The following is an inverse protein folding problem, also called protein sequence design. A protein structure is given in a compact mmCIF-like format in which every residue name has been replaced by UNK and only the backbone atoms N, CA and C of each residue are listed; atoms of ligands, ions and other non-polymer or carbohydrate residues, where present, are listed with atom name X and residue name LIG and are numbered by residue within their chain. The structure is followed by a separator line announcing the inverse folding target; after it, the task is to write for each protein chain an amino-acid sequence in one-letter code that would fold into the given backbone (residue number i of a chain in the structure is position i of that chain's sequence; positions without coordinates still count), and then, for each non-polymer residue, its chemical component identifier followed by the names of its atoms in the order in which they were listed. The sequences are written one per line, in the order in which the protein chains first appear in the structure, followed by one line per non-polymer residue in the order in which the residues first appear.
data_IF_663301101663
#
_entry.id   IF_663301101663
#
_cell.length_a   1.000
_cell.length_b   1.000
_cell.length_c   1.000
_cell.angle_alpha   90.00
_cell.angle_beta   90.00
_cell.angle_gamma   90.00
#
_symmetry.space_group_name_H-M   'P 1'
#
loop_
_entity.id
_entity.type
_entity.pdbx_description
1 polymer ?
#
# COMPACT_ATOMS: atom_id res chain seq x y z
N UNK A 1 -14.37 11.05 -6.94
CA UNK A 1 -13.87 10.45 -5.50
C UNK A 1 -14.52 8.49 -5.59
N UNK A 2 -13.36 8.18 -5.13
CA UNK A 2 -13.64 6.20 -4.89
C UNK A 2 -14.43 6.67 -4.39
N UNK A 3 -16.07 5.48 -4.28
CA UNK A 3 -16.47 5.70 -2.79
C UNK A 3 -15.67 4.44 -2.09
N UNK A 4 -15.51 5.52 -0.72
CA UNK A 4 -15.06 4.36 0.43
C UNK A 4 -15.77 3.20 0.36
N UNK A 5 -15.69 2.19 0.01
CA UNK A 5 -16.00 0.80 0.14
C UNK A 5 -15.74 0.50 1.60
N UNK A 6 -16.52 -0.35 2.60
CA UNK A 6 -17.16 -0.37 3.68
C UNK A 6 -16.53 -2.23 3.41
N UNK A 7 -15.39 -2.38 4.39
CA UNK A 7 -14.79 -3.89 4.53
C UNK A 7 -15.57 -4.69 5.22
N UNK A 8 -16.73 -3.90 6.07
CA UNK A 8 -16.95 -4.84 6.79
C UNK A 8 -18.22 -6.20 6.86
N UNK A 9 -18.09 -6.45 5.12
CA UNK A 9 -18.96 -7.69 4.97
C UNK A 9 -18.17 -8.87 4.98
N UNK A 10 -18.27 -10.44 5.47
CA UNK A 10 -17.74 -11.39 5.92
C UNK A 10 -16.68 -11.71 4.10
N UNK A 11 -16.46 -10.57 3.22
CA UNK A 11 -15.76 -10.72 2.10
C UNK A 11 -13.96 -10.72 2.57
N UNK A 12 -13.51 -11.75 1.86
CA UNK A 12 -12.39 -11.89 1.93
C UNK A 12 -11.51 -11.18 0.98
N UNK A 13 -10.74 -9.88 1.84
CA UNK A 13 -9.71 -9.03 0.60
C UNK A 13 -8.27 -9.15 0.98
N UNK A 14 -8.09 -9.34 -0.01
CA UNK A 14 -6.05 -9.59 -0.54
C UNK A 14 -5.58 -8.22 -0.53
N UNK A 15 -4.52 -8.19 -0.03
CA UNK A 15 -4.25 -6.52 -0.09
C UNK A 15 -2.18 -7.03 -0.20
N UNK A 16 -1.92 -6.80 -1.77
CA UNK A 16 -0.65 -6.96 -1.98
C UNK A 16 0.15 -5.83 -1.27
N UNK A 17 1.13 -6.28 -0.15
CA UNK A 17 2.10 -5.70 0.07
C UNK A 17 3.26 -5.24 -1.08
N UNK A 18 3.62 -3.99 -1.25
CA UNK A 18 4.19 -3.01 -1.71
C UNK A 18 5.86 -3.18 -1.56
N UNK A 19 5.96 -3.29 -0.38
CA UNK A 19 7.40 -3.55 0.27
C UNK A 19 8.02 -5.05 -0.24
N UNK A 20 7.26 -5.87 -1.22
CA UNK A 20 8.12 -7.12 -1.55
C UNK A 20 7.76 -6.91 -3.44
N UNK A 21 7.56 -5.46 -3.54
CA UNK A 21 7.37 -5.14 -5.12
C UNK A 21 8.69 -4.43 -5.50
N UNK A 22 8.86 -4.90 -7.08
CA UNK A 22 9.77 -4.28 -7.52
C UNK A 22 9.81 -2.53 -7.41
N UNK A 23 10.71 -2.13 -6.58
CA UNK A 23 10.97 -0.74 -6.41
C UNK A 23 11.23 0.12 -7.95
N UNK A 24 11.83 -0.15 -8.88
CA UNK A 24 12.25 0.62 -9.95
C UNK A 24 10.85 0.67 -11.13
N UNK A 25 9.65 -0.55 -10.95
CA UNK A 25 8.78 -0.41 -11.29
C UNK A 25 7.25 -0.32 -11.05
N UNK A 26 7.82 0.55 -9.67
CA UNK A 26 6.75 0.60 -8.33
C UNK A 26 5.15 0.84 -8.94
N UNK A 27 5.46 1.78 -9.67
CA UNK A 27 3.73 2.40 -10.81
C UNK A 27 3.23 1.00 -11.04
N UNK A 28 4.16 0.71 -12.13
CA UNK A 28 3.44 -0.96 -12.99
C UNK A 28 3.36 -1.82 -12.03
N UNK A 29 3.77 -2.28 -10.95
CA UNK A 29 3.44 -3.09 -10.15
C UNK A 29 2.47 -3.18 -9.09
N UNK A 30 1.81 -1.87 -9.12
CA UNK A 30 0.83 -1.31 -8.07
C UNK A 30 -0.45 -1.62 -9.51
N UNK A 31 -0.48 -0.79 -10.38
CA UNK A 31 -1.57 -1.31 -11.96
C UNK A 31 -1.79 -2.98 -11.79
N UNK A 32 -0.64 -3.82 -11.91
CA UNK A 32 -0.69 -5.05 -11.84
C UNK A 32 -1.44 -5.94 -10.88
N UNK A 33 -1.57 -5.41 -9.68
CA UNK A 33 -2.07 -5.69 -8.63
C UNK A 33 -3.31 -5.36 -8.75
N UNK A 34 -3.48 -4.09 -9.31
CA UNK A 34 -5.04 -3.27 -9.58
C UNK A 34 -5.95 -4.77 -10.51
N UNK A 35 -5.05 -4.78 -11.61
CA UNK A 35 -5.41 -5.28 -12.64
C UNK A 35 -5.68 -6.94 -12.48
N UNK A 36 -4.86 -7.65 -11.05
CA UNK A 36 -5.37 -8.92 -10.81
C UNK A 36 -6.20 -9.26 -9.77
N UNK A 37 -7.20 -7.72 -9.52
CA UNK A 37 -8.14 -8.21 -8.79
C UNK A 37 -7.95 -7.58 -7.66
N UNK A 38 -6.75 -7.04 -7.06
CA UNK A 38 -6.30 -6.24 -5.66
C UNK A 38 -7.39 -5.39 -5.73
N UNK A 39 -8.08 -5.10 -4.14
CA UNK A 39 -8.87 -4.23 -3.70
C UNK A 39 -8.40 -3.35 -3.05
N UNK A 40 -6.95 -3.48 -2.30
CA UNK A 40 -6.42 -2.85 -1.44
C UNK A 40 -4.95 -3.09 -2.04
N UNK A 41 -4.45 -1.93 -1.51
CA UNK A 41 -2.44 -1.72 -1.71
C UNK A 41 -1.98 -1.63 -0.34
N UNK A 42 -1.37 -2.59 0.41
CA UNK A 42 -0.64 -2.82 1.48
C UNK A 42 0.71 -2.02 1.67
N UNK A 43 1.15 -1.13 2.39
CA UNK A 43 2.18 -0.02 2.61
C UNK A 43 2.32 0.22 3.78
N UNK A 44 4.38 -0.80 4.30
CA UNK A 44 4.79 -0.85 5.28
C UNK A 44 5.44 -0.06 5.43
N UNK A 45 5.20 1.13 6.51
CA UNK A 45 5.88 2.24 6.31
C UNK A 45 6.87 2.09 7.77
N UNK A 46 8.36 2.15 7.70
CA UNK A 46 8.94 1.67 9.02
C UNK A 46 10.52 2.80 8.89
N UNK A 47 10.81 2.79 10.71
CA UNK A 47 11.43 4.44 10.54
C UNK A 47 12.88 3.71 11.57
N UNK A 48 12.89 2.85 11.17
CA UNK A 48 14.43 1.89 11.42
C UNK A 48 14.42 1.88 13.24
N UNK A 49 13.37 2.57 13.91
CA UNK A 49 13.52 2.96 15.37
C UNK A 49 12.13 1.79 15.97
N UNK A 50 11.20 2.18 15.39
CA UNK A 50 10.12 0.93 16.19
C UNK A 50 10.49 -0.19 15.40
N UNK A 51 11.20 -0.87 14.34
CA UNK A 51 11.81 -1.86 13.54
C UNK A 51 12.84 -2.01 13.38
N UNK A 52 13.46 -2.87 13.20
CA UNK A 52 15.11 -2.23 12.95
C UNK A 52 15.30 -2.09 11.41
N UNK A 53 14.34 -2.48 10.49
CA UNK A 53 13.93 -2.07 9.07
C UNK A 53 13.60 -0.64 8.62
N UNK A 54 14.21 -0.13 8.20
CA UNK A 54 14.00 1.47 7.18
C UNK A 54 13.35 0.53 5.65
N UNK A 55 11.89 1.35 5.36
CA UNK A 55 11.51 1.34 4.41
C UNK A 55 11.01 2.53 3.30
N UNK A 56 9.80 2.80 3.57
CA UNK A 56 10.22 4.24 2.55
C UNK A 56 8.79 4.95 3.36
N UNK A 57 8.86 6.21 2.60
CA UNK A 57 8.17 7.23 3.44
C UNK A 57 7.24 7.84 2.55
N UNK A 58 6.11 8.80 3.55
CA UNK A 58 4.67 9.50 2.72
C UNK A 58 4.85 9.68 1.75
N UNK A 59 6.20 10.36 0.92
CA UNK A 59 6.53 10.70 -0.46
C UNK A 59 6.06 9.84 -1.30
N UNK A 60 6.26 8.40 -1.00
CA UNK A 60 6.28 7.25 -2.26
C UNK A 60 5.05 6.86 -2.34
N UNK A 61 4.09 7.34 -0.94
CA UNK A 61 2.90 6.85 -0.98
C UNK A 61 2.05 8.14 -2.32
N UNK A 62 2.43 9.25 -2.08
CA UNK A 62 1.90 10.72 -2.32
C UNK A 62 2.28 10.21 -4.06
N UNK A 63 3.45 10.02 -4.22
CA UNK A 63 4.14 9.66 -5.79
C UNK A 63 3.05 8.58 -6.72
N UNK A 64 2.88 7.32 -5.75
CA UNK A 64 2.28 6.32 -6.18
C UNK A 64 0.59 6.18 -6.49
N UNK A 65 -0.03 7.29 -5.69
CA UNK A 65 -1.70 7.56 -5.72
C UNK A 65 -2.34 7.77 -6.75
N UNK A 66 -2.01 8.18 -7.78
CA UNK A 66 -2.11 8.27 -9.51
C UNK A 66 -2.44 7.04 -10.11
N UNK A 67 -1.60 6.35 -9.79
CA UNK A 67 -1.33 4.92 -10.47
C UNK A 67 -2.65 3.74 -10.41
N UNK A 68 -2.93 3.70 -9.12
CA UNK A 68 -4.44 2.95 -8.69
C UNK A 68 -5.50 3.66 -8.15
N UNK A 69 -6.77 2.81 -7.76
CA UNK A 69 -8.12 3.19 -7.42
C UNK A 69 -8.31 2.69 -6.40
N UNK A 70 -7.32 0.99 -6.34
CA UNK A 70 -7.22 0.48 -4.91
C UNK A 70 -7.21 1.39 -3.53
N UNK A 71 -7.90 1.16 -2.27
CA UNK A 71 -7.40 1.61 -1.42
C UNK A 71 -6.08 1.51 -1.11
N UNK A 72 -5.66 2.65 -0.16
CA UNK A 72 -4.28 2.56 0.16
C UNK A 72 -4.09 1.92 1.95
N UNK A 73 -3.86 1.11 2.02
CA UNK A 73 -3.78 0.12 3.51
C UNK A 73 -2.66 0.45 4.04
N UNK A 74 -2.09 1.56 4.66
CA UNK A 74 -0.98 2.05 5.42
C UNK A 74 -0.79 1.69 6.46
N UNK A 75 0.18 1.05 6.96
CA UNK A 75 0.66 0.31 8.19
C UNK A 75 1.54 1.36 8.79
N UNK A 76 1.49 2.13 9.61
CA UNK A 76 2.25 2.53 10.32
C UNK A 76 3.55 1.40 11.31
N UNK A 77 4.45 1.75 11.14
CA UNK A 77 5.93 0.55 12.14
C UNK A 77 6.83 2.00 12.46
N UNK A 78 5.96 2.64 13.17
CA UNK A 78 6.99 4.17 13.53
C UNK A 78 6.77 4.64 14.82
N UNK A 79 8.08 5.23 15.65
CA UNK A 79 7.71 5.74 17.00
C UNK A 79 6.92 6.94 17.13
N UNK A 80 6.89 7.74 16.06
CA UNK A 80 6.05 8.85 16.25
C UNK A 80 4.99 9.21 15.45
N UNK A 81 3.85 8.17 15.29
CA UNK A 81 3.04 8.42 13.85
C UNK A 81 1.86 9.28 13.50
#
# INVERSE_FOLDING_TARGET
MPSFRDFSNSQVIIAPSILSANFAELGNEIKECEASGAEAIHIDIMDGHFVPNLSMGPEIVKSTRSYSNCVYDVHLMIEEP
#
